data_IF_390339923152
#
_entry.id   IF_390339923152
#
_cell.length_a   1.000
_cell.length_b   1.000
_cell.length_c   1.000
_cell.angle_alpha   90.00
_cell.angle_beta   90.00
_cell.angle_gamma   90.00
#
_symmetry.space_group_name_H-M   'P 1'
#
loop_
_entity.id
_entity.type
_entity.pdbx_description
1 polymer ?
#
# COMPACT_ATOMS: atom_id res chain seq x y z
N UNK A 1 2.65 29.56 -3.90
CA UNK A 1 2.32 28.04 -4.42
C UNK A 1 0.70 27.92 -4.13
N UNK A 2 0.40 27.35 -4.88
CA UNK A 2 -1.32 26.80 -4.63
C UNK A 2 -1.53 25.53 -3.34
N UNK A 3 -2.24 26.12 -1.87
CA UNK A 3 -2.45 25.49 -1.06
C UNK A 3 -3.08 24.13 -1.78
N UNK A 4 -2.28 23.22 -1.77
CA UNK A 4 -2.63 21.66 -1.85
C UNK A 4 -3.86 21.30 -1.02
N UNK A 5 -5.28 21.19 -1.01
CA UNK A 5 -5.71 20.88 -0.15
C UNK A 5 -5.76 19.18 -0.23
N UNK A 6 -4.82 18.97 0.55
CA UNK A 6 -4.38 17.91 1.68
C UNK A 6 -5.53 16.76 1.60
N UNK A 7 -6.87 16.82 2.17
CA UNK A 7 -8.06 16.11 2.78
C UNK A 7 -8.85 16.10 1.31
N UNK A 8 -9.44 16.97 0.64
CA UNK A 8 -10.00 16.64 -0.76
C UNK A 8 -9.26 15.64 -1.17
N UNK A 9 -8.10 16.12 -1.77
CA UNK A 9 -7.52 14.64 -2.56
C UNK A 9 -7.52 13.19 -2.37
N UNK A 10 -7.16 13.70 -0.63
CA UNK A 10 -7.17 11.80 0.08
C UNK A 10 -8.87 11.57 -0.01
N UNK A 11 -9.38 12.28 -0.16
CA UNK A 11 -10.56 11.58 0.07
C UNK A 11 -11.56 11.31 -1.53
N UNK A 12 -10.58 11.80 -2.80
CA UNK A 12 -10.77 11.50 -4.11
C UNK A 12 -9.96 9.96 -3.85
N UNK A 13 -8.86 9.70 -3.92
CA UNK A 13 -8.55 8.70 -3.20
C UNK A 13 -8.55 8.21 -2.59
N UNK A 14 -9.08 8.04 -1.45
CA UNK A 14 -10.64 6.77 -0.45
C UNK A 14 -11.46 6.37 -1.74
N UNK A 15 -11.91 7.14 -2.25
CA UNK A 15 -13.35 6.75 -2.77
C UNK A 15 -12.80 6.01 -4.43
N UNK A 16 -11.89 6.28 -4.93
CA UNK A 16 -11.21 5.64 -6.10
C UNK A 16 -10.81 4.02 -5.51
N UNK A 17 -10.01 4.04 -4.31
CA UNK A 17 -9.73 2.51 -3.58
C UNK A 17 -10.27 2.28 -3.41
N UNK A 18 -11.78 2.61 -2.73
CA UNK A 18 -12.77 1.68 -2.27
C UNK A 18 -13.44 0.98 -3.58
N UNK A 19 -13.98 2.07 -4.15
CA UNK A 19 -14.80 1.86 -5.78
C UNK A 19 -14.28 0.64 -6.19
N UNK A 20 -12.90 0.04 -6.17
CA UNK A 20 -12.42 -1.24 -6.91
C UNK A 20 -13.17 -2.38 -6.17
N UNK A 21 -13.08 -2.15 -4.62
CA UNK A 21 -13.63 -3.43 -3.99
C UNK A 21 -15.25 -3.47 -3.51
N UNK A 22 -16.41 -3.82 -3.97
CA UNK A 22 -17.37 -3.54 -4.13
C UNK A 22 -18.33 -4.16 -2.22
N UNK A 23 -17.35 -5.44 -2.07
CA UNK A 23 -17.61 -5.60 -0.82
C UNK A 23 -16.86 -5.22 0.11
N UNK A 24 -16.14 -3.84 0.09
CA UNK A 24 -15.41 -3.02 1.45
C UNK A 24 -14.22 -3.51 1.88
N UNK A 25 -13.45 -3.02 1.88
CA UNK A 25 -12.11 -3.11 2.38
C UNK A 25 -11.61 -3.27 3.66
N UNK A 26 -10.86 -3.65 4.25
CA UNK A 26 -10.37 -4.11 5.37
C UNK A 26 -9.07 -2.69 5.56
N UNK A 27 -8.84 -1.67 6.81
CA UNK A 27 -8.38 -0.72 7.20
C UNK A 27 -6.93 -0.76 6.36
N UNK A 28 -6.31 -1.94 6.77
CA UNK A 28 -4.95 -1.85 6.82
C UNK A 28 -4.38 -2.28 5.15
N UNK A 29 -5.34 -3.44 4.54
CA UNK A 29 -5.15 -3.54 3.20
C UNK A 29 -6.13 -2.29 1.96
N UNK A 30 -6.59 -1.35 2.63
CA UNK A 30 -6.92 -0.12 2.34
C UNK A 30 -5.68 1.37 2.33
N UNK A 31 -4.89 0.62 3.10
CA UNK A 31 -3.65 2.04 3.52
C UNK A 31 -2.51 1.14 2.58
N UNK A 32 -2.49 -0.25 2.37
CA UNK A 32 -1.79 -1.29 1.48
C UNK A 32 -1.81 -0.65 -0.37
N UNK A 33 -3.17 -0.08 -0.28
CA UNK A 33 -3.79 -0.49 -1.91
C UNK A 33 -3.49 1.04 -2.05
N UNK A 34 -3.82 2.23 -0.64
CA UNK A 34 -3.22 3.42 -1.41
C UNK A 34 -1.72 3.46 -1.71
N UNK A 35 -0.86 2.88 -0.69
CA UNK A 35 0.68 3.42 -0.89
C UNK A 35 1.39 2.49 -2.03
N UNK A 36 0.73 1.63 -2.56
CA UNK A 36 1.15 0.54 -3.55
C UNK A 36 0.73 1.50 -5.35
N UNK A 37 -0.47 2.47 -4.85
CA UNK A 37 -0.95 2.88 -6.14
C UNK A 37 -1.13 4.21 -6.31
N UNK A 38 -0.68 4.81 -5.35
CA UNK A 38 -0.30 6.64 -5.59
C UNK A 38 0.90 7.09 -4.69
N UNK A 39 1.26 8.28 -5.19
CA UNK A 39 2.88 8.86 -4.97
C UNK A 39 1.89 10.17 -4.31
N UNK A 40 2.66 10.40 -2.81
CA UNK A 40 2.13 11.63 -2.50
C UNK A 40 3.52 12.44 -2.29
N UNK A 41 3.57 14.06 -2.11
CA UNK A 41 4.60 15.00 -2.24
C UNK A 41 4.89 14.55 -1.17
N UNK A 42 6.56 14.71 -0.64
CA UNK A 42 7.30 14.07 0.37
C UNK A 42 6.70 14.99 1.63
N UNK A 43 6.58 15.61 1.39
CA UNK A 43 5.80 16.67 2.98
C UNK A 43 5.21 16.00 3.70
N UNK A 44 3.68 14.75 2.80
CA UNK A 44 3.18 13.98 3.25
C UNK A 44 3.26 12.74 4.07
N UNK A 45 4.85 12.83 3.76
CA UNK A 45 5.80 11.57 4.58
C UNK A 45 6.55 11.62 6.19
N UNK A 46 5.76 12.98 6.40
CA UNK A 46 6.42 13.53 7.13
C UNK A 46 6.23 12.46 8.50
N UNK A 47 6.81 11.93 9.35
CA UNK A 47 6.72 11.43 10.16
C UNK A 47 5.98 11.90 11.40
N UNK A 48 4.69 11.46 12.07
CA UNK A 48 4.13 12.35 13.12
C UNK A 48 3.44 10.96 14.29
N UNK A 49 3.68 11.28 15.35
CA UNK A 49 2.93 10.41 16.74
C UNK A 49 1.43 9.24 16.38
N UNK A 50 1.80 8.32 16.03
CA UNK A 50 0.53 7.89 16.19
C UNK A 50 -0.31 7.59 17.16
N UNK A 51 -1.48 7.36 16.76
CA UNK A 51 -2.39 7.51 17.46
C UNK A 51 -2.38 6.85 18.84
N UNK A 52 -1.93 5.63 18.71
CA UNK A 52 -1.78 5.04 19.77
C UNK A 52 -0.70 5.36 20.99
N UNK A 53 0.66 6.27 20.20
CA UNK A 53 1.78 6.65 20.90
C UNK A 53 0.82 7.58 22.19
N UNK A 54 0.16 8.71 21.41
CA UNK A 54 -0.45 9.21 22.65
C UNK A 54 -1.64 8.67 24.51
N UNK A 55 -2.35 7.73 23.58
CA UNK A 55 -2.62 6.45 24.38
C UNK A 55 -1.29 6.06 25.69
N UNK A 56 -0.37 5.50 24.80
CA UNK A 56 1.00 4.86 25.74
C UNK A 56 1.71 6.42 26.70
N UNK A 57 1.23 7.39 26.68
CA UNK A 57 2.13 8.69 27.23
C UNK A 57 1.08 8.82 27.99
N UNK A 58 -0.10 9.18 28.24
CA UNK A 58 -1.21 9.16 28.86
C UNK A 58 -0.97 8.07 30.17
N UNK A 59 -1.35 6.32 29.66
CA UNK A 59 -1.23 5.72 30.56
C UNK A 59 0.42 5.90 31.42
N UNK A 60 0.90 6.38 30.84
CA UNK A 60 2.47 6.74 31.93
C UNK A 60 2.44 7.95 32.56
N UNK A 61 1.30 8.69 32.31
CA UNK A 61 1.05 10.01 33.12
C UNK A 61 1.56 11.46 32.64
N UNK A 62 1.85 11.06 31.89
CA UNK A 62 3.00 12.46 30.93
C UNK A 62 1.78 12.64 30.35
N UNK A 63 1.84 14.12 29.84
CA UNK A 63 0.56 15.45 29.65
C UNK A 63 0.78 16.00 27.92
N UNK A 64 0.94 14.57 26.91
CA UNK A 64 1.65 14.76 26.11
C UNK A 64 1.32 16.18 25.44
N UNK A 65 0.15 16.96 25.81
CA UNK A 65 -0.12 18.36 25.14
C UNK A 65 0.97 19.52 25.82
N UNK A 66 1.92 19.24 26.46
CA UNK A 66 2.77 20.23 26.96
C UNK A 66 4.19 19.85 26.42
N UNK A 67 4.21 18.84 25.56
CA UNK A 67 5.75 18.00 25.30
C UNK A 67 5.75 18.74 24.04
N UNK A 68 6.87 19.14 23.21
CA UNK A 68 7.10 19.82 22.20
C UNK A 68 6.74 18.30 21.19
N UNK A 69 6.28 18.79 19.56
CA UNK A 69 6.08 17.73 18.99
C UNK A 69 7.73 17.05 18.70
N UNK A 70 8.51 17.89 18.35
CA UNK A 70 9.80 17.43 17.67
C UNK A 70 10.15 15.99 18.87
N UNK A 71 9.96 16.17 20.48
CA UNK A 71 9.85 15.29 21.37
C UNK A 71 8.87 13.96 21.16
N UNK A 72 8.22 14.70 21.08
CA UNK A 72 7.05 13.24 21.21
C UNK A 72 7.46 11.96 20.15
N UNK A 73 7.75 13.12 18.82
CA UNK A 73 8.44 11.90 17.89
C UNK A 73 9.13 10.57 18.32
N UNK A 74 9.49 11.39 19.29
CA UNK A 74 11.06 10.29 20.17
C UNK A 74 10.69 9.32 21.09
N UNK A 75 9.23 9.91 21.58
CA UNK A 75 8.85 9.06 23.03
C UNK A 75 7.81 8.11 22.40
N UNK A 76 7.33 7.97 21.54
CA UNK A 76 6.21 6.97 21.09
C UNK A 76 6.57 6.80 19.65
N UNK A 77 5.50 5.52 19.19
CA UNK A 77 5.64 5.24 17.57
C UNK A 77 5.12 6.01 16.36
N UNK A 78 5.75 5.96 15.63
CA UNK A 78 5.36 6.92 14.22
C UNK A 78 4.77 6.49 13.57
N UNK A 79 3.62 7.21 12.74
CA UNK A 79 3.01 6.98 11.45
C UNK A 79 3.13 8.25 10.24
N UNK A 80 3.24 7.72 9.31
CA UNK A 80 3.16 8.62 8.30
C UNK A 80 1.98 9.89 7.95
N UNK A 81 2.20 11.24 7.79
CA UNK A 81 0.91 12.46 8.06
C UNK A 81 0.34 11.69 6.89
N UNK A 82 0.11 11.12 6.15
CA UNK A 82 -0.91 10.66 4.88
C UNK A 82 -2.08 9.67 5.73
N UNK A 83 -1.15 8.97 6.66
CA UNK A 83 -2.24 8.00 7.00
C UNK A 83 -3.38 8.61 8.03
N UNK A 84 -2.81 9.66 8.55
CA UNK A 84 -3.62 10.07 9.54
C UNK A 84 -4.66 10.78 8.63
N UNK A 85 -4.35 11.81 7.89
CA UNK A 85 -5.10 12.92 7.22
C UNK A 85 -5.78 11.98 6.14
N UNK A 86 -5.78 10.64 6.04
CA UNK A 86 -6.33 9.92 5.26
C UNK A 86 -7.79 9.35 6.14
N UNK A 87 -7.55 9.18 7.74
CA UNK A 87 -8.21 8.78 8.34
C UNK A 87 -9.15 9.61 8.77
N UNK A 88 -8.81 11.39 8.33
CA UNK A 88 -9.56 12.26 8.51
C UNK A 88 -10.34 12.36 7.56
N UNK A 89 -9.87 12.29 5.94
CA UNK A 89 -10.61 12.10 4.87
C UNK A 89 -11.71 11.28 4.73
N UNK A 90 -11.30 9.99 5.51
CA UNK A 90 -12.52 8.89 5.80
C UNK A 90 -13.75 9.41 6.43
N UNK A 91 -13.45 10.27 8.14
CA UNK A 91 -14.19 10.45 8.89
C UNK A 91 -15.29 11.76 8.34
N UNK A 92 -14.92 12.52 7.56
CA UNK A 92 -15.63 13.23 6.68
C UNK A 92 -16.45 13.38 5.10
N UNK A 93 -15.81 11.45 4.36
CA UNK A 93 -16.45 11.00 3.85
C UNK A 93 -17.26 10.39 4.40
N UNK A 94 -17.58 9.39 5.67
CA UNK A 94 -18.70 9.21 6.59
C UNK A 94 -19.98 10.36 6.69
N UNK A 95 -19.04 11.57 7.37
CA UNK A 95 -20.14 12.94 7.68
C UNK A 95 -21.11 12.72 6.52
N UNK A 96 -20.46 12.63 5.19
CA UNK A 96 -21.49 13.20 4.09
C UNK A 96 -22.49 12.65 3.66
N UNK A 97 -22.08 10.69 4.06
CA UNK A 97 -22.80 9.55 4.08
C UNK A 97 -22.48 8.90 2.41
N UNK A 98 -21.13 8.93 2.53
CA UNK A 98 -20.49 8.10 1.29
C UNK A 98 -20.15 7.11 1.42
N UNK A 99 -19.56 6.53 2.98
CA UNK A 99 -19.83 5.61 3.57
C UNK A 99 -20.66 4.43 4.58
N UNK A 100 -20.69 3.60 4.56
CA UNK A 100 -21.55 2.37 4.96
C UNK A 100 -21.04 2.59 6.64
N UNK A 101 -21.82 3.05 7.65
CA UNK A 101 -21.40 2.66 8.87
C UNK A 101 -22.66 1.57 9.42
N UNK A 102 -23.07 1.43 8.70
CA UNK A 102 -23.59 -0.07 9.23
C UNK A 102 -22.12 -1.57 9.04
N UNK A 103 -21.51 -1.44 8.19
CA UNK A 103 -20.24 -2.10 7.56
C UNK A 103 -19.36 -2.90 8.96
N UNK A 104 -19.30 -3.62 8.77
CA UNK A 104 -18.18 -4.68 10.17
C UNK A 104 -17.57 -3.47 10.83
N UNK A 105 -16.64 -3.39 12.23
CA UNK A 105 -15.64 -2.88 12.88
C UNK A 105 -14.36 -3.20 12.19
N UNK A 106 -13.66 -1.99 11.43
CA UNK A 106 -12.31 -2.84 10.53
C UNK A 106 -12.97 -2.88 8.84
N UNK A 107 -14.02 -2.33 8.79
CA UNK A 107 -14.43 -2.18 7.05
C UNK A 107 -14.30 -1.12 6.58
N UNK A 108 -14.13 -0.49 5.52
CA UNK A 108 -14.27 0.41 4.69
C UNK A 108 -15.56 0.18 3.61
N UNK A 109 -16.52 0.87 3.51
CA UNK A 109 -17.46 0.48 2.57
C UNK A 109 -17.76 1.73 2.09
N UNK A 110 -18.31 1.50 0.75
CA UNK A 110 -18.85 2.72 -0.15
C UNK A 110 -20.27 2.57 0.41
N UNK A 111 -21.27 3.36 0.00
CA UNK A 111 -22.73 3.43 -0.21
C UNK A 111 -23.14 3.48 -1.15
N UNK A 112 -24.60 3.51 -1.89
CA UNK A 112 -24.77 3.60 -3.32
C UNK A 112 -24.36 5.05 -3.19
N UNK A 113 -24.95 6.22 -2.76
CA UNK A 113 -24.29 7.49 -2.97
C UNK A 113 -22.33 7.58 -2.95
N UNK A 114 -21.58 7.25 -2.17
CA UNK A 114 -20.52 6.77 -2.61
C UNK A 114 -19.61 6.03 -3.58
N UNK A 115 -20.56 5.25 -4.21
CA UNK A 115 -20.45 4.62 -5.47
C UNK A 115 -20.48 5.49 -6.66
N UNK A 116 -21.24 6.67 -6.69
CA UNK A 116 -21.90 7.44 -7.40
C UNK A 116 -21.03 8.31 -7.41
N UNK A 117 -20.20 8.98 -6.35
CA UNK A 117 -19.11 9.78 -6.06
C UNK A 117 -18.14 9.22 -6.48
N UNK A 118 -17.52 8.15 -6.71
CA UNK A 118 -16.66 7.60 -6.99
C UNK A 118 -16.55 7.62 -8.57
N UNK A 119 -17.41 7.84 -9.76
CA UNK A 119 -17.61 7.76 -10.81
C UNK A 119 -16.92 9.00 -11.15
N UNK A 120 -16.51 10.25 -10.13
CA UNK A 120 -15.96 11.34 -11.01
C UNK A 120 -15.41 11.86 -9.93
N UNK A 121 -14.33 11.08 -8.93
CA UNK A 121 -14.42 11.70 -7.72
C UNK A 121 -13.61 13.07 -7.23
N UNK A 122 -12.55 13.30 -8.89
CA UNK A 122 -11.90 14.80 -9.04
C UNK A 122 -12.52 15.34 -9.78
N UNK A 123 -13.73 15.57 -10.02
CA UNK A 123 -14.81 16.83 -10.20
C UNK A 123 -14.13 18.17 -9.82
N UNK A 124 -13.80 17.79 -8.14
CA UNK A 124 -13.83 18.99 -7.51
C UNK A 124 -12.37 20.31 -7.22
N UNK A 125 -11.16 18.86 -8.03
CA UNK A 125 -9.96 19.24 -7.53
C UNK A 125 -9.10 19.83 -8.87
N UNK A 126 -8.28 20.95 -8.47
CA UNK A 126 -7.63 21.47 -9.49
C UNK A 126 -6.72 20.62 -10.49
N UNK A 127 -5.52 20.77 -11.29
CA UNK A 127 -4.85 19.98 -12.01
C UNK A 127 -4.10 19.64 -11.65
N UNK A 128 -3.60 19.96 -10.44
CA UNK A 128 -2.23 19.56 -9.98
C UNK A 128 -2.63 18.48 -8.52
N UNK A 129 -3.91 18.70 -8.09
CA UNK A 129 -4.83 18.11 -7.12
C UNK A 129 -5.33 16.89 -7.80
N UNK A 130 -5.27 16.99 -8.62
CA UNK A 130 -6.21 15.43 -10.02
C UNK A 130 -4.36 15.14 -10.24
N UNK A 131 -3.23 15.16 -10.56
CA UNK A 131 -1.92 14.34 -10.82
C UNK A 131 -1.66 13.66 -9.52
N UNK A 132 -2.04 14.06 -8.03
CA UNK A 132 -1.50 13.50 -7.16
C UNK A 132 -2.76 12.22 -6.51
N UNK A 133 -3.99 12.64 -7.37
CA UNK A 133 -5.20 11.87 -6.85
C UNK A 133 -5.42 11.01 -7.69
N UNK A 134 -4.00 10.78 -9.16
CA UNK A 134 -4.52 9.63 -9.97
C UNK A 134 -4.01 8.60 -9.61
N UNK A 135 -4.13 7.17 -9.65
CA UNK A 135 -3.36 5.74 -9.46
C UNK A 135 -2.08 6.31 -10.34
N UNK A 136 -0.60 6.01 -10.06
CA UNK A 136 0.09 5.56 -10.70
C UNK A 136 -0.26 3.81 -10.98
N UNK A 137 -0.77 4.53 -12.41
CA UNK A 137 -1.10 2.72 -12.82
C UNK A 137 0.34 1.80 -12.79
N UNK A 138 0.16 0.49 -11.84
CA UNK A 138 1.15 -0.40 -12.11
C UNK A 138 1.03 -0.54 -13.11
N UNK A 139 1.94 -0.30 -14.16
CA UNK A 139 2.44 -0.93 -15.38
C UNK A 139 1.97 -2.34 -15.00
N UNK A 140 0.77 -3.02 -15.40
CA UNK A 140 0.30 -3.89 -14.89
C UNK A 140 1.65 -4.84 -14.81
N UNK A 141 1.56 -5.36 -13.80
CA UNK A 141 2.81 -6.57 -13.38
C UNK A 141 2.39 -7.84 -14.45
N UNK A 142 3.06 -7.58 -15.60
CA UNK A 142 2.94 -8.71 -16.69
C UNK A 142 3.46 -9.93 -15.92
N UNK A 143 2.34 -10.42 -15.17
CA UNK A 143 2.59 -11.85 -14.86
C UNK A 143 3.29 -12.35 -15.19
N UNK A 144 4.70 -12.47 -14.37
CA UNK A 144 6.25 -13.05 -15.26
C UNK A 144 5.84 -14.63 -16.00
N UNK A 145 5.06 -14.33 -17.27
CA UNK A 145 5.96 -15.31 -18.47
C UNK A 145 6.99 -14.34 -18.71
N UNK A 146 8.17 -14.46 -17.80
CA UNK A 146 9.32 -14.49 -18.35
C UNK A 146 9.19 -14.19 -19.92
N UNK A 147 9.21 -13.74 -20.76
CA UNK A 147 8.89 -13.72 -22.24
C UNK A 147 10.80 -13.75 -22.33
N UNK A 148 10.78 -15.33 -22.85
CA UNK A 148 11.68 -16.03 -23.81
C UNK A 148 11.97 -14.51 -24.45
N UNK A 149 13.47 -14.09 -24.92
CA UNK A 149 13.80 -13.63 -25.76
C UNK A 149 13.33 -14.00 -26.99
N UNK A 150 12.69 -13.88 -27.80
CA UNK A 150 12.03 -14.28 -28.86
C UNK A 150 13.40 -14.59 -29.80
N UNK A 151 13.45 -16.10 -29.90
CA UNK A 151 14.51 -16.72 -30.93
C UNK A 151 15.07 -18.18 -29.98
N UNK A 152 15.16 -17.83 -28.36
CA UNK A 152 16.13 -18.88 -27.93
C UNK A 152 14.93 -20.28 -27.63
N UNK A 153 15.84 -21.10 -27.92
CA UNK A 153 15.38 -22.33 -27.66
C UNK A 153 15.35 -22.86 -26.20
N UNK A 154 14.57 -23.80 -25.58
CA UNK A 154 14.32 -23.83 -24.04
C UNK A 154 16.05 -24.47 -23.49
N UNK A 155 16.51 -25.45 -24.56
CA UNK A 155 17.80 -25.78 -23.75
C UNK A 155 18.71 -23.87 -23.67
N UNK A 156 19.14 -23.21 -24.50
CA UNK A 156 19.78 -22.19 -24.59
C UNK A 156 19.28 -21.14 -23.28
N UNK A 157 18.16 -21.14 -22.98
CA UNK A 157 17.38 -20.64 -21.57
C UNK A 157 17.99 -21.06 -20.80
N UNK A 158 18.01 -22.05 -20.53
CA UNK A 158 18.45 -23.23 -19.46
C UNK A 158 20.10 -23.13 -19.04
N UNK A 159 20.76 -23.11 -20.25
CA UNK A 159 22.08 -22.75 -20.47
C UNK A 159 22.36 -21.50 -19.37
N UNK A 160 21.81 -20.35 -20.24
CA UNK A 160 21.66 -19.06 -19.50
C UNK A 160 21.55 -18.97 -18.21
N UNK A 161 20.44 -19.41 -18.10
CA UNK A 161 19.92 -19.30 -16.01
C UNK A 161 21.24 -20.24 -15.30
N UNK A 162 21.58 -21.49 -15.80
CA UNK A 162 22.83 -22.26 -15.30
C UNK A 162 24.27 -21.51 -15.11
N UNK A 163 24.67 -20.55 -16.59
CA UNK A 163 25.67 -20.13 -16.44
C UNK A 163 25.85 -18.66 -15.55
N UNK A 164 24.45 -18.17 -15.23
CA UNK A 164 23.81 -17.04 -14.18
C UNK A 164 24.38 -17.71 -12.64
N UNK A 165 23.85 -18.87 -12.60
CA UNK A 165 23.93 -19.43 -11.32
C UNK A 165 25.70 -20.00 -10.90
N UNK A 166 26.03 -20.84 -11.47
CA UNK A 166 27.50 -20.84 -11.55
C UNK A 166 28.77 -19.66 -11.17
N UNK A 167 28.39 -18.31 -11.78
CA UNK A 167 29.16 -16.97 -11.58
C UNK A 167 28.07 -16.74 -10.20
N UNK A 168 27.05 -16.55 -9.73
CA UNK A 168 26.74 -16.44 -8.16
C UNK A 168 26.75 -16.95 -7.29
N UNK A 169 27.21 -18.26 -7.44
CA UNK A 169 27.19 -19.11 -6.01
C UNK A 169 28.59 -20.59 -6.16
N UNK A 170 28.60 -20.51 -5.48
CA UNK A 170 29.97 -21.46 -5.02
C UNK A 170 29.74 -23.04 -5.51
N UNK A 171 30.61 -23.59 -6.14
CA UNK A 171 30.34 -25.35 -6.23
C UNK A 171 29.64 -25.95 -5.09
N UNK A 172 30.19 -25.86 -3.50
CA UNK A 172 29.27 -26.31 -2.90
C UNK A 172 28.00 -26.36 -2.57
N UNK A 173 27.37 -24.87 -2.77
CA UNK A 173 26.11 -24.68 -2.38
C UNK A 173 25.41 -24.89 -3.69
N UNK A 174 25.59 -25.20 -4.92
CA UNK A 174 24.90 -25.51 -6.09
C UNK A 174 24.97 -26.96 -6.05
N UNK A 175 25.70 -27.93 -5.12
CA UNK A 175 25.53 -28.94 -4.69
C UNK A 175 24.42 -29.51 -4.14
N UNK A 176 24.21 -28.38 -2.87
CA UNK A 176 23.50 -29.06 -1.65
C UNK A 176 21.83 -28.18 -2.27
N UNK A 177 21.55 -26.95 -3.14
CA UNK A 177 20.63 -27.23 -4.30
C UNK A 177 19.89 -28.50 -4.90
N UNK A 178 21.29 -28.84 -5.50
CA UNK A 178 21.02 -30.22 -6.71
C UNK A 178 19.95 -31.42 -5.69
N UNK A 179 21.04 -31.65 -4.56
CA UNK A 179 20.50 -32.66 -3.48
C UNK A 179 19.26 -32.51 -2.92
N UNK A 180 18.96 -30.82 -2.84
CA UNK A 180 17.72 -30.54 -2.11
C UNK A 180 16.61 -30.82 -3.10
N UNK A 181 16.94 -30.47 -4.60
CA UNK A 181 16.09 -30.44 -5.53
C UNK A 181 15.78 -32.18 -5.88
N UNK A 182 16.70 -32.91 -5.69
CA UNK A 182 16.68 -33.77 -5.67
C UNK A 182 15.23 -35.07 -4.72
N UNK A 183 16.11 -34.51 -3.57
CA UNK A 183 15.23 -35.08 -2.75
C UNK A 183 13.57 -34.63 -2.42
N UNK A 184 13.22 -33.30 -3.44
CA UNK A 184 11.86 -32.99 -3.08
C UNK A 184 11.13 -34.08 -4.32
N UNK A 185 12.25 -34.44 -5.03
CA UNK A 185 11.50 -34.83 -6.61
C UNK A 185 10.88 -36.38 -6.05
N UNK A 186 12.28 -37.34 -5.16
CA UNK A 186 11.67 -38.61 -4.83
C UNK A 186 10.21 -38.44 -3.84
N UNK A 187 10.55 -37.32 -2.59
CA UNK A 187 9.14 -37.45 -2.35
C UNK A 187 7.97 -37.29 -2.50
N UNK A 188 8.03 -36.49 -3.60
CA UNK A 188 7.03 -35.90 -4.86
C UNK A 188 6.48 -37.18 -5.51
N UNK A 189 7.43 -38.63 -5.86
CA UNK A 189 7.13 -40.18 -6.35
C UNK A 189 6.45 -41.01 -5.56
N UNK A 190 6.78 -40.52 -4.77
CA UNK A 190 6.07 -41.44 -3.10
C UNK A 190 4.66 -41.24 -2.71
N UNK A 191 4.18 -40.15 -3.38
CA UNK A 191 2.76 -39.64 -3.03
C UNK A 191 1.70 -40.06 -4.04
#
# INVERSE_FOLDING_TARGET
MPEIRTREVLQSVLLQTLARTKAGMQIHSAYDEVESNYTFPQEWYREIPASTGYDELERKGLDWRKVPQEKLVELVPTEPQWQNELRWARNDLRKAGYLDTAAPRGVWRLTPKGMSAAGNPSQHLTVEERRIATPVTPKPASKTKTAAPAGMSHRESLQTKLATLTSSMSLPDLQLLVDIARSIRLRAVEQ
#
